data_IF_491169068089
#
_entry.id   IF_491169068089
#
_cell.length_a   1.000
_cell.length_b   1.000
_cell.length_c   1.000
_cell.angle_alpha   90.00
_cell.angle_beta   90.00
_cell.angle_gamma   90.00
#
_symmetry.space_group_name_H-M   'P 1'
#
loop_
_entity.id
_entity.type
_entity.pdbx_description
1 polymer ?
#
# COMPACT_ATOMS: atom_id res chain seq x y z
N UNK A 1 -0.13 10.77 -17.36
CA UNK A 1 0.17 9.33 -16.78
C UNK A 1 0.59 9.29 -15.22
N UNK A 2 -0.19 8.87 -14.79
CA UNK A 2 0.87 8.82 -12.90
C UNK A 2 2.54 8.12 -13.22
N UNK A 3 3.40 8.80 -12.56
CA UNK A 3 4.67 8.54 -13.14
C UNK A 3 4.69 7.65 -11.54
N UNK A 4 5.80 6.58 -11.80
CA UNK A 4 6.18 5.80 -10.75
C UNK A 4 6.84 6.12 -9.90
N UNK A 5 6.51 6.24 -8.51
CA UNK A 5 7.58 6.69 -7.31
C UNK A 5 8.74 5.47 -7.02
N UNK A 6 9.67 6.09 -7.23
CA UNK A 6 10.99 5.09 -7.11
C UNK A 6 11.28 5.09 -5.63
N UNK A 7 10.78 5.74 -4.72
CA UNK A 7 10.84 6.10 -3.23
C UNK A 7 10.00 4.71 -2.36
N UNK A 8 9.08 3.98 -3.58
CA UNK A 8 8.05 3.18 -2.74
C UNK A 8 8.83 1.87 -2.78
N UNK A 9 9.67 1.34 -1.93
CA UNK A 9 10.25 0.16 -1.49
C UNK A 9 9.28 -0.73 -0.46
N UNK A 10 10.13 -1.56 -0.09
CA UNK A 10 9.13 -2.19 1.24
C UNK A 10 9.89 -1.59 2.43
N UNK A 11 9.16 -1.58 3.16
CA UNK A 11 8.52 -1.09 4.55
C UNK A 11 8.31 0.07 3.76
N UNK A 12 7.30 1.06 3.08
CA UNK A 12 7.20 2.12 2.57
C UNK A 12 5.38 2.03 2.83
N UNK A 13 5.36 2.98 3.44
CA UNK A 13 4.09 3.65 3.69
C UNK A 13 3.24 4.15 2.46
N UNK A 14 2.32 3.83 1.86
CA UNK A 14 1.45 4.00 1.06
C UNK A 14 0.63 4.06 1.10
N UNK A 15 -0.77 4.84 0.25
CA UNK A 15 -2.70 5.00 -0.02
C UNK A 15 -2.25 4.74 -1.53
N UNK A 16 -3.61 3.61 -1.65
CA UNK A 16 -4.11 3.33 -3.12
C UNK A 16 -5.58 3.31 -2.86
N UNK A 17 -6.20 4.10 -4.27
CA UNK A 17 -7.60 4.22 -4.11
C UNK A 17 -8.45 2.79 -4.38
N UNK A 18 -9.73 2.66 -3.83
CA UNK A 18 -10.62 1.75 -3.84
C UNK A 18 -10.34 1.20 -5.43
N UNK A 19 -10.47 2.03 -6.38
CA UNK A 19 -10.93 1.54 -8.20
C UNK A 19 -9.64 1.09 -8.16
N UNK A 20 -8.76 0.72 -8.00
CA UNK A 20 -7.46 0.20 -8.20
C UNK A 20 -7.49 -1.13 -7.60
N UNK A 21 -8.38 -1.25 -6.42
CA UNK A 21 -8.46 -2.71 -5.63
C UNK A 21 -9.56 -3.81 -6.33
N UNK A 22 -10.75 -2.61 -7.13
CA UNK A 22 -11.66 -3.56 -7.82
C UNK A 22 -11.01 -3.95 -8.88
N UNK A 23 -9.86 -4.03 -9.27
CA UNK A 23 -9.12 -4.49 -10.59
C UNK A 23 -8.76 -6.29 -9.82
N UNK A 24 -8.29 -6.05 -9.00
CA UNK A 24 -8.15 -7.53 -8.00
C UNK A 24 -9.36 -7.73 -7.66
N UNK A 25 -9.36 -8.93 -8.35
CA UNK A 25 -11.12 -10.04 -7.94
C UNK A 25 -11.39 -10.24 -6.56
N UNK A 26 -10.20 -10.59 -6.07
CA UNK A 26 -9.75 -10.71 -4.25
C UNK A 26 -9.81 -9.73 -3.45
N UNK A 27 -9.46 -8.58 -3.59
CA UNK A 27 -9.43 -7.10 -2.84
C UNK A 27 -11.04 -6.85 -2.66
N UNK A 28 -11.72 -6.83 -3.95
CA UNK A 28 -13.51 -6.17 -3.93
C UNK A 28 -14.10 -7.24 -3.40
N UNK A 29 -13.85 -8.58 -2.97
CA UNK A 29 -14.96 -9.46 -2.08
C UNK A 29 -14.32 -8.95 -0.21
N UNK A 30 -13.13 -9.30 0.04
CA UNK A 30 -12.87 -8.72 1.78
C UNK A 30 -12.99 -6.99 2.30
N UNK A 31 -12.76 -6.42 1.23
CA UNK A 31 -13.42 -4.96 1.26
C UNK A 31 -14.73 -4.75 0.76
N UNK A 32 -15.81 -4.92 1.14
CA UNK A 32 -16.75 -5.12 1.03
C UNK A 32 -17.39 -3.75 2.45
N UNK A 33 -17.08 -2.84 1.87
CA UNK A 33 -16.45 -1.06 2.42
C UNK A 33 -17.47 -0.83 1.04
N UNK A 34 -18.98 -0.21 0.93
CA UNK A 34 -19.67 0.49 0.18
C UNK A 34 -18.89 0.90 -1.20
N UNK A 35 -19.48 0.16 -1.97
CA UNK A 35 -19.33 0.25 -3.27
C UNK A 35 -19.44 1.76 -4.13
N UNK A 36 -20.47 2.08 -3.12
CA UNK A 36 -21.01 3.81 -3.05
C UNK A 36 -19.60 5.18 -3.06
N UNK A 37 -18.43 4.19 -2.12
CA UNK A 37 -17.34 5.45 -2.31
C UNK A 37 -16.20 5.42 -2.65
N UNK A 38 -16.03 5.91 -4.09
CA UNK A 38 -15.08 5.53 -5.32
C UNK A 38 -14.00 6.45 -4.73
N UNK A 39 -14.46 7.73 -3.54
CA UNK A 39 -13.33 8.34 -3.47
C UNK A 39 -12.07 7.55 -2.23
N UNK A 40 -13.12 6.83 -0.98
CA UNK A 40 -11.63 6.01 -0.77
C UNK A 40 -10.33 6.09 -0.84
N UNK A 41 -9.74 6.08 -0.38
CA UNK A 41 -8.21 5.43 -0.25
C UNK A 41 -7.66 4.68 1.07
N UNK A 42 -7.38 3.82 0.69
CA UNK A 42 -6.66 2.81 1.95
C UNK A 42 -5.09 2.47 2.05
N UNK A 43 -5.04 2.72 3.14
CA UNK A 43 -3.31 2.90 3.54
C UNK A 43 -2.79 1.69 3.72
N UNK A 44 -1.93 1.05 3.54
CA UNK A 44 -1.12 0.34 3.54
C UNK A 44 0.27 0.42 3.85
N UNK A 45 1.06 -1.04 3.82
CA UNK A 45 2.85 -0.96 3.93
C UNK A 45 2.94 -2.16 2.79
N UNK A 46 4.32 -1.57 2.09
CA UNK A 46 4.82 -2.65 1.26
C UNK A 46 5.37 -3.65 1.99
N UNK A 47 5.33 -4.76 1.72
CA UNK A 47 5.73 -6.12 2.25
C UNK A 47 6.88 -6.99 0.80
N UNK A 48 6.48 -6.31 0.12
CA UNK A 48 7.07 -7.32 -1.09
C UNK A 48 7.39 -6.38 -2.50
N UNK A 49 8.15 -6.96 -3.45
CA UNK A 49 8.02 -6.23 -4.61
C UNK A 49 8.64 -7.13 -5.67
N UNK A 50 7.60 -7.34 -6.88
CA UNK A 50 8.12 -8.20 -8.08
C UNK A 50 7.91 -7.02 -9.64
N UNK A 51 8.23 -8.27 -10.26
CA UNK A 51 7.88 -7.48 -11.88
C UNK A 51 7.70 -8.70 -12.86
N UNK A 52 6.28 -8.59 -13.17
CA UNK A 52 5.62 -9.42 -14.19
C UNK A 52 5.84 -8.70 -15.07
N UNK A 53 5.92 -9.35 -16.54
CA UNK A 53 6.06 -8.79 -17.70
C UNK A 53 6.70 -7.28 -17.98
N UNK A 54 7.27 -7.09 -17.19
CA UNK A 54 8.15 -6.03 -17.16
C UNK A 54 6.99 -4.33 -16.35
N UNK A 55 6.29 -4.75 -15.93
CA UNK A 55 5.27 -4.25 -14.75
C UNK A 55 5.77 -4.23 -13.44
N UNK A 56 6.05 -3.05 -12.67
CA UNK A 56 6.55 -3.73 -11.44
C UNK A 56 5.16 -3.39 -10.69
N UNK A 57 4.97 -4.54 -9.88
CA UNK A 57 4.29 -4.29 -8.98
C UNK A 57 4.65 -4.75 -7.77
N UNK A 58 4.12 -3.90 -6.03
CA UNK A 58 4.57 -3.55 -5.08
C UNK A 58 3.46 -4.94 -4.13
N UNK A 59 3.96 -5.43 -3.41
CA UNK A 59 2.72 -6.50 -2.12
C UNK A 59 2.58 -5.62 -1.30
N UNK A 60 1.16 -4.87 -0.90
CA UNK A 60 0.73 -4.08 -0.33
C UNK A 60 -0.19 -5.20 0.88
N UNK A 61 0.52 -4.83 2.22
CA UNK A 61 -1.02 -5.22 3.40
C UNK A 61 -1.37 -4.37 3.64
N UNK A 62 -2.67 -3.86 3.58
CA UNK A 62 -3.22 -2.41 3.97
C UNK A 62 -3.44 -2.66 5.51
N UNK A 63 -4.10 -1.51 5.90
CA UNK A 63 -4.56 -1.71 7.54
C UNK A 63 -5.48 -2.35 7.55
N UNK A 64 -6.68 -1.85 6.88
CA UNK A 64 -7.68 -2.19 7.23
C UNK A 64 -7.51 -3.80 7.01
N UNK A 65 -6.58 -4.54 6.10
CA UNK A 65 -7.00 -6.15 5.73
C UNK A 65 -5.37 -6.19 5.91
N UNK A 66 -5.19 -6.56 7.56
CA UNK A 66 -3.60 -7.19 7.74
C UNK A 66 -2.91 -8.40 7.38
N UNK A 67 -4.15 -9.26 7.45
CA UNK A 67 -4.00 -10.78 6.66
C UNK A 67 -3.78 -11.05 5.49
N UNK A 68 -3.72 -10.19 4.47
CA UNK A 68 -3.84 -10.23 3.47
C UNK A 68 -3.11 -8.97 2.41
N UNK A 69 -2.22 -9.77 1.35
CA UNK A 69 -1.15 -9.27 0.55
C UNK A 69 -1.49 -9.16 -0.90
N UNK A 70 -1.84 -7.53 -0.89
CA UNK A 70 -2.34 -7.46 -2.24
C UNK A 70 -1.00 -6.86 -3.34
N UNK A 71 -0.99 -7.19 -4.42
CA UNK A 71 0.12 -6.93 -5.46
C UNK A 71 -0.37 -5.74 -6.53
N UNK A 72 -0.04 -4.54 -6.27
CA UNK A 72 -0.72 -3.76 -6.89
C UNK A 72 0.36 -2.65 -8.33
N UNK A 73 0.11 -2.08 -9.01
CA UNK A 73 0.99 -1.70 -10.00
C UNK A 73 1.91 -0.67 -9.14
N UNK A 74 3.07 0.03 -9.11
CA UNK A 74 3.25 0.75 -8.37
C UNK A 74 3.29 2.21 -8.77
N UNK A 75 2.13 2.21 -9.98
CA UNK A 75 1.70 3.48 -10.62
C UNK A 75 0.39 3.92 -9.70
N UNK A 76 -0.31 2.68 -9.19
CA UNK A 76 -1.44 2.92 -8.41
C UNK A 76 -1.63 3.18 -7.27
N UNK A 77 0.08 3.37 -6.37
CA UNK A 77 -0.16 3.52 -5.28
C UNK A 77 0.60 4.62 -5.04
N UNK A 78 0.28 5.93 -3.92
CA UNK A 78 0.65 7.27 -3.82
C UNK A 78 1.78 7.06 -2.69
N UNK A 79 3.20 7.27 -2.31
CA UNK A 79 4.00 7.84 -1.02
C UNK A 79 3.43 8.16 -0.55
N UNK A 80 3.78 7.88 0.79
CA UNK A 80 3.46 8.62 2.36
C UNK A 80 4.17 8.89 3.03
N UNK A 81 5.23 8.07 2.91
CA UNK A 81 6.35 8.22 3.73
C UNK A 81 7.16 6.53 3.71
N UNK A 82 8.44 6.02 4.82
CA UNK A 82 8.31 5.40 5.47
C UNK A 82 7.69 4.97 6.58
N UNK A 83 7.57 3.51 6.86
CA UNK A 83 6.98 2.86 8.16
C UNK A 83 8.32 3.75 9.15
N UNK A 84 7.82 3.93 10.41
CA UNK A 84 9.83 3.76 11.20
C UNK A 84 9.64 2.59 11.80
N UNK A 85 11.04 2.22 11.55
CA UNK A 85 11.96 0.99 11.77
C UNK A 85 10.68 0.84 13.26
N UNK A 86 10.93 -0.57 14.21
CA UNK A 86 10.78 -0.78 14.82
C UNK A 86 11.73 -0.92 16.64
N UNK A 87 12.89 -0.20 15.93
CA UNK A 87 14.12 0.16 15.97
C UNK A 87 14.83 1.67 16.91
N UNK A 88 13.65 2.65 16.54
CA UNK A 88 13.82 4.26 16.83
C UNK A 88 13.01 5.00 18.04
N UNK A 89 12.60 3.93 18.72
CA UNK A 89 12.47 4.22 19.75
C UNK A 89 13.55 4.07 20.88
N UNK A 90 14.31 4.91 20.63
CA UNK A 90 14.99 5.83 21.91
C UNK A 90 14.69 6.99 22.35
N UNK A 91 13.57 6.69 23.23
CA UNK A 91 12.86 7.41 23.65
C UNK A 91 14.10 7.69 25.19
N UNK A 92 14.76 9.22 25.44
CA UNK A 92 14.84 9.51 26.14
C UNK A 92 14.84 11.71 25.85
N UNK A 93 14.23 12.46 26.13
CA UNK A 93 13.75 12.23 27.98
C UNK A 93 14.84 13.28 28.59
N UNK A 94 14.45 14.19 28.84
CA UNK A 94 14.49 15.43 29.68
C UNK A 94 15.67 15.40 30.20
N UNK A 95 16.36 16.32 30.25
CA UNK A 95 16.95 18.06 31.03
C UNK A 95 16.89 18.97 30.51
#
# INVERSE_FOLDING_TARGET
MPRPNPNIIVNSRVSARMHYLRQTVFASAVLNVDANAPRASFEGTVTGTHTTDGVNYRDVTFDALPDIVIPLRLTCLRYLGRTPSPGSSKRRGRT
#
